data_IF_254388266370
#
_entry.id   IF_254388266370
#
_cell.length_a   1.000
_cell.length_b   1.000
_cell.length_c   1.000
_cell.angle_alpha   90.00
_cell.angle_beta   90.00
_cell.angle_gamma   90.00
#
_symmetry.space_group_name_H-M   'P 1'
#
loop_
_entity.id
_entity.type
_entity.pdbx_description
1 polymer ?
#
# COMPACT_ATOMS: atom_id res chain seq x y z
N UNK A 1 -4.07 2.39 23.58
CA UNK A 1 -3.08 3.16 23.16
C UNK A 1 -3.17 4.96 23.52
N UNK A 2 -2.01 5.61 24.33
CA UNK A 2 -1.75 7.02 24.78
C UNK A 2 -1.91 7.80 23.34
N UNK A 3 -2.27 9.08 23.69
CA UNK A 3 -2.50 10.47 22.60
C UNK A 3 -1.16 10.78 22.87
N UNK A 4 0.03 10.42 22.87
CA UNK A 4 1.28 10.52 22.57
C UNK A 4 1.79 9.93 21.26
N UNK A 5 1.50 8.71 21.95
CA UNK A 5 1.90 7.39 20.75
C UNK A 5 0.91 7.36 19.17
N UNK A 6 -0.24 8.13 19.41
CA UNK A 6 -1.27 8.38 18.35
C UNK A 6 -0.72 9.41 17.50
N UNK A 7 -0.23 10.39 18.12
CA UNK A 7 0.37 12.03 17.68
C UNK A 7 1.53 11.61 17.03
N UNK A 8 2.44 10.88 17.47
CA UNK A 8 3.97 10.58 16.95
C UNK A 8 4.09 9.92 15.64
N UNK A 9 2.45 8.81 15.37
CA UNK A 9 2.27 8.24 14.05
C UNK A 9 1.34 9.38 13.12
N UNK A 10 0.73 9.81 13.86
CA UNK A 10 0.18 10.63 13.06
C UNK A 10 0.93 12.53 12.63
N UNK A 11 1.13 12.79 12.93
CA UNK A 11 1.74 13.80 13.03
C UNK A 11 2.81 13.91 11.35
N UNK A 12 3.70 12.87 11.41
CA UNK A 12 4.85 13.06 9.91
C UNK A 12 3.96 12.75 8.62
N UNK A 13 3.04 11.84 8.49
CA UNK A 13 2.54 11.53 7.72
C UNK A 13 0.79 12.44 7.20
N UNK A 14 0.66 12.97 8.48
CA UNK A 14 -0.97 13.63 7.95
C UNK A 14 -0.37 15.47 8.33
N UNK A 15 0.33 15.45 9.27
CA UNK A 15 0.28 17.29 9.21
C UNK A 15 1.54 17.92 7.65
N UNK A 16 2.60 16.28 8.35
CA UNK A 16 3.60 16.56 7.41
C UNK A 16 2.88 16.69 5.95
N UNK A 17 2.18 16.19 5.51
CA UNK A 17 1.82 15.90 3.88
C UNK A 17 0.65 17.34 3.39
N UNK A 18 -0.32 17.78 4.53
CA UNK A 18 -0.84 18.78 4.69
C UNK A 18 0.33 20.13 4.22
N UNK A 19 1.35 20.33 5.15
CA UNK A 19 2.07 21.41 5.33
C UNK A 19 2.56 21.29 3.79
N UNK A 20 3.35 20.07 3.44
CA UNK A 20 3.78 19.69 1.51
C UNK A 20 2.32 20.67 0.38
N UNK A 21 1.38 20.06 0.97
CA UNK A 21 0.32 20.72 0.14
C UNK A 21 -0.23 22.05 0.08
N UNK A 22 0.18 22.72 1.49
CA UNK A 22 0.04 24.01 1.67
C UNK A 22 1.23 25.13 1.18
N UNK A 23 2.33 24.25 1.03
CA UNK A 23 3.69 25.17 1.00
C UNK A 23 3.77 25.49 -0.94
N UNK A 24 3.43 23.78 -1.86
CA UNK A 24 3.55 24.18 -3.04
C UNK A 24 1.80 24.77 -3.69
N UNK A 25 1.22 25.09 -3.02
CA UNK A 25 -0.44 25.80 -3.63
C UNK A 25 0.15 26.84 -4.31
N UNK A 26 -0.31 26.59 -5.97
CA UNK A 26 0.15 27.39 -7.18
C UNK A 26 1.14 27.35 -7.74
N UNK A 27 1.96 26.69 -7.35
CA UNK A 27 3.07 26.24 -8.31
C UNK A 27 2.89 24.57 -8.43
N UNK A 28 1.73 23.82 -8.30
CA UNK A 28 1.11 22.12 -8.19
C UNK A 28 1.23 21.78 -10.03
N UNK A 29 0.57 23.00 -10.91
CA UNK A 29 0.91 22.96 -12.38
C UNK A 29 2.31 22.71 -12.67
N UNK A 30 3.30 22.85 -11.59
CA UNK A 30 5.06 23.15 -12.48
C UNK A 30 5.63 21.46 -11.22
N UNK A 31 4.43 21.13 -10.73
CA UNK A 31 5.60 19.27 -9.86
C UNK A 31 5.21 18.56 -10.93
N UNK A 32 6.15 17.72 -11.56
CA UNK A 32 6.31 16.35 -11.98
C UNK A 32 5.71 15.53 -11.34
N UNK A 33 6.04 15.26 -10.14
CA UNK A 33 5.24 14.44 -8.99
C UNK A 33 4.75 14.78 -7.97
N UNK A 34 3.91 13.86 -6.93
CA UNK A 34 3.62 14.46 -5.92
C UNK A 34 3.88 12.77 -5.34
N UNK A 35 4.56 12.09 -4.43
CA UNK A 35 4.52 10.63 -4.39
C UNK A 35 4.67 10.93 -2.83
N UNK A 36 3.57 9.84 -2.01
CA UNK A 36 3.85 9.31 -0.34
C UNK A 36 3.67 7.84 -0.60
N UNK A 37 4.62 7.08 0.46
CA UNK A 37 4.77 6.09 0.57
C UNK A 37 3.88 5.59 2.28
N UNK A 38 2.61 4.60 1.71
CA UNK A 38 1.84 4.23 2.85
C UNK A 38 1.96 2.81 2.98
N UNK A 39 0.94 2.09 3.55
CA UNK A 39 1.25 0.94 3.77
C UNK A 39 0.33 -0.32 3.54
N UNK A 40 0.36 -1.28 2.74
CA UNK A 40 -0.99 -2.38 2.86
C UNK A 40 -1.71 -2.33 4.20
N UNK A 41 -1.14 -2.23 5.24
CA UNK A 41 -1.41 -2.23 6.20
C UNK A 41 -2.62 -0.89 6.40
N UNK A 42 -2.44 0.16 5.80
CA UNK A 42 -3.71 0.86 5.94
C UNK A 42 -5.03 0.85 5.11
N UNK A 43 -5.03 -0.32 3.75
CA UNK A 43 -5.80 -0.76 3.31
C UNK A 43 -6.54 -1.64 3.95
N UNK A 44 -5.99 -2.91 4.22
CA UNK A 44 -6.43 -3.54 4.58
C UNK A 44 -6.46 -4.27 6.05
N UNK A 45 -5.83 -2.85 6.80
CA UNK A 45 -5.70 -3.07 8.43
C UNK A 45 -5.11 -4.39 9.12
N UNK A 46 -4.25 -3.66 10.08
CA UNK A 46 -3.79 -4.72 11.04
C UNK A 46 -4.21 -4.87 12.64
N UNK A 47 -4.45 -6.22 13.05
CA UNK A 47 -4.80 -5.43 14.91
C UNK A 47 -3.56 -4.97 15.47
N UNK A 48 -4.20 -4.59 16.17
CA UNK A 48 -3.41 -3.70 17.24
C UNK A 48 -2.93 -2.37 16.94
N UNK A 49 -2.10 -2.03 15.40
CA UNK A 49 -1.61 -0.51 14.78
C UNK A 49 -2.56 -0.04 14.27
N UNK A 50 -3.64 0.43 15.21
CA UNK A 50 -4.90 1.26 14.42
C UNK A 50 -4.13 2.41 13.93
N UNK A 51 -3.16 3.03 14.58
CA UNK A 51 -2.83 4.29 14.35
C UNK A 51 -1.81 4.71 13.18
N UNK A 52 -1.31 3.21 13.14
CA UNK A 52 -0.39 3.32 11.63
C UNK A 52 -1.45 2.96 10.35
N UNK A 53 -2.16 2.13 10.67
CA UNK A 53 -3.68 1.61 9.87
C UNK A 53 -4.37 3.22 9.26
N UNK A 54 -4.23 3.96 10.33
CA UNK A 54 -5.42 4.98 9.67
C UNK A 54 -4.39 6.44 9.01
N UNK A 55 -3.24 6.18 9.41
CA UNK A 55 -2.21 7.46 8.60
C UNK A 55 -1.82 7.23 7.26
N UNK A 56 -1.89 6.00 7.43
CA UNK A 56 -1.69 5.35 5.85
C UNK A 56 -3.04 5.49 4.81
N UNK A 57 -4.09 4.80 5.70
CA UNK A 57 -5.03 4.96 4.72
C UNK A 57 -5.45 6.88 4.68
N UNK A 58 -5.04 7.34 5.66
CA UNK A 58 -4.86 9.17 5.54
C UNK A 58 -4.24 9.53 3.91
N UNK A 59 -3.15 8.75 3.89
CA UNK A 59 -2.54 8.88 2.50
C UNK A 59 -2.92 8.45 1.29
N UNK A 60 -3.19 7.56 1.43
CA UNK A 60 -4.37 6.50 0.32
C UNK A 60 -5.50 7.70 -0.14
N UNK A 61 -6.24 8.06 0.80
CA UNK A 61 -7.32 9.18 -0.03
C UNK A 61 -6.85 10.19 -0.07
N UNK A 62 -5.76 10.62 0.58
CA UNK A 62 -5.21 12.12 0.25
C UNK A 62 -4.83 12.03 -1.25
N UNK A 63 -3.85 11.31 -1.63
CA UNK A 63 -4.16 10.99 -3.20
C UNK A 63 -4.93 11.58 -4.32
N UNK A 64 -5.67 10.32 -3.78
CA UNK A 64 -7.02 10.54 -4.61
C UNK A 64 -7.72 11.93 -4.16
N UNK A 65 -7.51 12.55 -3.39
CA UNK A 65 -8.30 13.93 -2.85
C UNK A 65 -7.73 15.16 -3.77
N UNK A 66 -5.86 14.82 -3.75
CA UNK A 66 -5.05 15.47 -5.17
C UNK A 66 -5.40 15.60 -6.21
N UNK A 67 -5.83 14.07 -6.45
CA UNK A 67 -6.13 14.23 -8.11
C UNK A 67 -7.63 14.30 -8.82
N UNK A 68 -8.96 14.55 -7.65
CA UNK A 68 -9.98 15.22 -7.99
C UNK A 68 -9.97 16.33 -7.98
N UNK A 69 -8.90 16.89 -7.90
CA UNK A 69 -8.85 18.66 -8.39
C UNK A 69 -7.57 18.48 -9.23
N UNK A 70 -7.11 17.97 -10.06
CA UNK A 70 -6.44 17.68 -11.60
C UNK A 70 -5.16 17.78 -10.79
N UNK A 71 -4.25 17.88 -9.39
CA UNK A 71 -3.23 17.98 -9.38
C UNK A 71 -2.87 16.59 -8.69
N UNK A 72 -1.09 16.81 -9.44
CA UNK A 72 -0.37 15.63 -8.99
C UNK A 72 -0.47 14.68 -7.84
N UNK A 73 -0.67 13.52 -7.78
CA UNK A 73 -0.64 12.48 -6.56
C UNK A 73 -0.50 11.42 -6.96
N UNK A 74 0.57 10.34 -5.96
CA UNK A 74 0.54 8.85 -6.42
C UNK A 74 0.59 8.74 -4.63
N UNK A 75 -0.44 7.76 -4.22
CA UNK A 75 0.46 6.87 -2.96
C UNK A 75 0.72 5.62 -3.01
N UNK A 76 1.51 5.04 -2.68
CA UNK A 76 2.18 3.64 -2.52
C UNK A 76 1.84 2.83 -1.22
N UNK A 77 1.01 1.81 -1.23
CA UNK A 77 0.78 1.13 -0.16
C UNK A 77 1.87 0.03 -0.29
N UNK A 78 2.97 -0.01 0.38
CA UNK A 78 3.82 -0.49 0.28
C UNK A 78 3.74 -2.23 1.53
N UNK A 79 4.33 -2.86 0.98
CA UNK A 79 4.16 -4.37 1.52
C UNK A 79 4.96 -4.26 2.42
N UNK A 80 5.58 -5.56 2.65
CA UNK A 80 6.93 -5.95 3.84
C UNK A 80 8.01 -5.37 2.75
N UNK A 81 8.78 -4.63 3.33
CA UNK A 81 10.59 -4.24 2.55
C UNK A 81 11.47 -5.26 3.38
N UNK A 82 12.27 -5.63 2.27
CA UNK A 82 13.34 -6.45 2.92
C UNK A 82 14.68 -5.51 3.05
N UNK A 83 15.94 -6.47 3.14
CA UNK A 83 17.15 -5.41 2.72
C UNK A 83 17.56 -4.60 3.74
N UNK A 84 16.82 -3.49 3.80
CA UNK A 84 16.97 -1.80 4.45
C UNK A 84 15.55 -1.73 5.11
N UNK A 85 15.40 -0.39 5.85
CA UNK A 85 14.40 -0.33 7.13
C UNK A 85 14.34 -1.08 7.92
N UNK A 86 13.25 -0.75 8.46
CA UNK A 86 12.42 -0.68 10.35
C UNK A 86 12.28 -2.41 10.12
N UNK A 87 12.20 -3.04 9.41
CA UNK A 87 11.88 -4.58 9.15
C UNK A 87 13.28 -5.55 9.27
N UNK A 88 14.34 -4.45 8.04
CA UNK A 88 15.85 -5.08 8.25
C UNK A 88 16.25 -5.41 9.63
N UNK A 89 15.99 -4.24 10.45
CA UNK A 89 16.31 -4.09 11.96
C UNK A 89 15.53 -4.89 12.93
N UNK A 90 14.73 -5.26 12.21
CA UNK A 90 13.73 -6.09 13.71
C UNK A 90 13.40 -7.97 12.98
N UNK A 91 14.22 -8.55 12.66
CA UNK A 91 14.73 -9.95 12.30
C UNK A 91 13.21 -11.02 12.64
N UNK A 92 12.78 -10.35 14.05
CA UNK A 92 11.77 -11.25 14.43
C UNK A 92 10.66 -11.00 13.92
N UNK A 93 10.12 -9.81 13.43
CA UNK A 93 9.07 -9.59 12.74
C UNK A 93 9.25 -9.85 11.39
N UNK A 94 10.57 -9.47 10.68
CA UNK A 94 10.40 -10.22 9.35
C UNK A 94 10.27 -11.55 9.30
N UNK A 95 10.50 -12.32 10.08
CA UNK A 95 10.08 -14.24 10.30
C UNK A 95 9.07 -14.38 10.25
N UNK A 96 8.18 -13.42 10.96
CA UNK A 96 6.93 -13.31 11.56
C UNK A 96 5.72 -13.59 10.52
N UNK A 97 6.17 -12.12 9.71
CA UNK A 97 5.60 -11.90 8.44
C UNK A 97 5.98 -12.65 7.29
N UNK A 98 7.14 -13.59 7.00
CA UNK A 98 7.23 -14.65 6.42
C UNK A 98 6.76 -15.64 6.21
N UNK A 99 6.30 -16.29 7.79
CA UNK A 99 5.11 -17.46 8.12
C UNK A 99 4.03 -16.94 7.92
N UNK A 100 3.45 -15.40 7.94
CA UNK A 100 2.50 -15.37 7.13
C UNK A 100 2.38 -15.45 5.89
N UNK A 101 2.88 -15.69 5.43
CA UNK A 101 2.98 -15.81 3.45
C UNK A 101 3.19 -14.38 3.05
N UNK A 102 3.48 -13.56 3.35
CA UNK A 102 3.97 -11.74 3.14
C UNK A 102 5.05 -11.64 2.53
N UNK A 103 4.98 -12.00 1.43
CA UNK A 103 6.62 -11.52 0.52
C UNK A 103 7.07 -10.27 0.99
N UNK A 104 8.64 -10.42 0.83
CA UNK A 104 9.33 -9.19 0.74
C UNK A 104 9.32 -8.44 -0.24
N UNK A 105 9.23 -6.91 -0.61
CA UNK A 105 9.82 -6.42 -1.26
C UNK A 105 11.60 -5.78 -1.46
N UNK A 106 12.34 -6.58 -2.10
CA UNK A 106 13.86 -6.27 -2.14
C UNK A 106 13.72 -4.71 -2.94
N UNK A 107 15.18 -3.77 -2.80
CA UNK A 107 15.28 -3.04 -3.40
C UNK A 107 15.13 -2.21 -4.87
N UNK A 108 15.33 -3.66 -5.36
CA UNK A 108 15.25 -3.26 -7.20
C UNK A 108 13.51 -3.18 -7.17
N UNK A 109 13.44 -4.02 -6.56
CA UNK A 109 11.42 -4.43 -6.84
C UNK A 109 11.23 -2.80 -6.51
N UNK A 110 11.48 -2.21 -5.10
CA UNK A 110 11.03 -1.23 -4.55
C UNK A 110 11.44 -0.01 -5.76
N UNK A 111 12.45 0.40 -6.25
CA UNK A 111 12.45 1.04 -7.52
C UNK A 111 11.54 1.03 -8.46
N UNK A 112 11.23 -0.35 -8.99
CA UNK A 112 10.67 -0.59 -10.15
C UNK A 112 9.46 0.17 -9.98
N UNK A 113 8.73 0.09 -8.59
CA UNK A 113 7.34 0.14 -8.06
C UNK A 113 7.22 1.72 -7.86
N UNK A 114 8.39 2.36 -7.72
CA UNK A 114 8.19 3.87 -7.96
C UNK A 114 8.91 4.12 -9.15
N UNK A 115 9.47 3.78 -10.07
CA UNK A 115 8.79 4.36 -11.04
C UNK A 115 7.41 4.51 -12.47
N UNK A 116 6.89 3.09 -11.78
CA UNK A 116 5.20 2.61 -12.23
C UNK A 116 5.01 3.95 -11.66
N UNK A 117 4.95 3.92 -10.29
CA UNK A 117 3.79 5.22 -9.81
C UNK A 117 4.42 6.66 -10.33
N UNK A 118 5.36 7.09 -10.28
CA UNK A 118 5.35 8.37 -11.47
C UNK A 118 5.73 8.25 -12.52
N UNK A 119 5.65 7.31 -13.41
CA UNK A 119 4.73 7.36 -14.85
C UNK A 119 3.61 7.36 -15.17
N UNK A 120 2.66 7.01 -14.29
CA UNK A 120 1.65 7.41 -14.06
C UNK A 120 0.66 6.50 -14.92
N UNK A 121 1.10 5.72 -16.26
CA UNK A 121 0.75 4.73 -17.42
C UNK A 121 0.00 4.08 -16.78
N UNK A 122 -1.40 4.28 -16.08
CA UNK A 122 -2.18 2.91 -16.60
C UNK A 122 -3.14 2.86 -17.25
N UNK A 123 -2.45 1.85 -18.06
CA UNK A 123 -3.26 1.68 -19.19
C UNK A 123 -4.70 0.37 -18.96
N UNK A 124 -5.11 0.54 -18.07
CA UNK A 124 -6.21 -0.29 -17.43
C UNK A 124 -7.46 0.82 -17.33
N UNK A 125 -8.55 0.45 -18.16
CA UNK A 125 -9.52 0.79 -18.24
C UNK A 125 -9.94 0.83 -17.04
N UNK A 126 -10.02 1.81 -15.96
CA UNK A 126 -10.84 1.59 -14.91
C UNK A 126 -12.74 2.57 -14.52
N UNK A 127 -13.12 1.57 -15.48
CA UNK A 127 -14.64 2.11 -15.75
C UNK A 127 -15.18 3.03 -14.73
N UNK A 128 -15.11 2.01 -12.98
CA UNK A 128 -16.05 2.77 -12.32
C UNK A 128 -15.20 3.69 -11.26
N UNK A 129 -13.74 3.76 -11.23
CA UNK A 129 -13.17 4.39 -10.45
C UNK A 129 -11.87 5.65 -11.24
N UNK A 130 -12.59 6.31 -11.89
CA UNK A 130 -11.41 7.25 -12.50
C UNK A 130 -10.38 8.26 -11.61
N UNK A 131 -9.88 7.72 -10.33
CA UNK A 131 -9.27 8.05 -9.59
C UNK A 131 -8.22 7.43 -9.12
N UNK A 132 -8.38 5.76 -10.00
CA UNK A 132 -7.73 4.36 -9.30
C UNK A 132 -6.03 4.36 -9.42
N UNK A 133 -5.77 5.47 -10.83
CA UNK A 133 -4.24 5.67 -10.67
C UNK A 133 -3.70 6.46 -9.45
N UNK A 134 -4.53 6.62 -8.41
CA UNK A 134 -3.84 7.65 -7.69
C UNK A 134 -3.36 6.88 -6.19
N UNK A 135 -4.00 5.51 -6.14
CA UNK A 135 -2.70 4.63 -5.22
C UNK A 135 -2.88 3.33 -5.89
N UNK A 136 -1.04 2.68 -5.82
CA UNK A 136 -0.52 1.68 -5.94
C UNK A 136 -0.43 0.66 -5.10
N UNK A 137 -1.11 -0.36 -4.40
CA UNK A 137 -1.15 -1.33 -3.76
C UNK A 137 -0.16 -2.42 -3.50
N UNK A 138 1.26 -2.99 -3.12
CA UNK A 138 1.87 -3.90 -3.43
C UNK A 138 1.75 -4.94 -2.53
N UNK A 139 2.40 -5.55 -2.11
CA UNK A 139 2.79 -6.95 -0.87
C UNK A 139 1.73 -7.52 -0.71
N UNK A 140 0.16 -7.41 -1.81
CA UNK A 140 -0.42 -8.37 -2.06
C UNK A 140 0.20 -9.49 -3.05
N UNK A 141 0.59 -10.77 -2.57
CA UNK A 141 1.24 -11.47 -3.72
C UNK A 141 0.54 -12.55 -4.06
N UNK A 142 -0.61 -12.39 -4.16
CA UNK A 142 -1.70 -13.45 -4.64
C UNK A 142 -1.10 -14.67 -5.29
N UNK A 143 -0.37 -14.58 -6.17
CA UNK A 143 0.77 -15.54 -7.26
C UNK A 143 1.37 -16.77 -5.69
N UNK A 144 2.52 -16.07 -5.34
CA UNK A 144 2.78 -16.75 -4.38
C UNK A 144 2.06 -17.29 -3.10
N UNK A 145 0.74 -16.44 -2.97
CA UNK A 145 -0.01 -17.41 -2.04
C UNK A 145 -0.73 -18.37 -2.23
N UNK A 146 -0.66 -18.80 -3.92
CA UNK A 146 -1.36 -20.07 -4.62
C UNK A 146 -0.48 -21.01 -5.10
N UNK A 147 0.81 -20.40 -4.87
CA UNK A 147 2.15 -21.55 -4.85
C UNK A 147 2.31 -21.92 -4.18
N UNK A 148 2.47 -21.71 -2.97
CA UNK A 148 2.49 -21.92 -1.18
C UNK A 148 1.31 -23.06 -1.28
N UNK A 149 0.04 -23.05 -1.62
CA UNK A 149 -0.99 -23.51 -0.97
C UNK A 149 -0.58 -25.00 -2.16
N UNK A 150 -0.67 -24.72 -3.34
CA UNK A 150 -0.36 -26.26 -4.12
C UNK A 150 0.89 -26.70 -3.68
N UNK A 151 1.56 -26.71 -2.57
CA UNK A 151 2.64 -27.22 -2.07
C UNK A 151 2.20 -27.89 -0.88
N UNK A 152 1.00 -27.40 -0.13
CA UNK A 152 0.54 -28.07 0.97
C UNK A 152 0.37 -27.07 2.06
N UNK A 153 0.60 -26.24 2.40
CA UNK A 153 0.42 -24.46 3.26
C UNK A 153 -0.66 -24.05 2.97
N UNK A 154 -1.26 -24.58 4.65
CA UNK A 154 -2.32 -24.41 4.60
C UNK A 154 -2.22 -22.95 5.72
N UNK A 155 -1.60 -21.76 5.39
CA UNK A 155 -1.87 -20.87 6.09
C UNK A 155 -2.94 -19.66 5.84
N UNK A 156 -2.88 -19.28 7.11
CA UNK A 156 -4.07 -18.47 7.19
C UNK A 156 -3.94 -16.83 6.53
N UNK A 157 -4.20 -16.17 5.56
CA UNK A 157 -4.11 -14.68 5.37
C UNK A 157 -5.18 -13.95 5.31
N UNK A 158 -4.73 -13.08 6.75
CA UNK A 158 -6.13 -12.36 7.54
C UNK A 158 -6.40 -10.87 5.94
N UNK A 159 -5.95 -10.70 5.30
CA UNK A 159 -6.27 -9.67 4.21
C UNK A 159 -7.55 -10.65 3.91
N UNK A 160 -7.44 -12.15 3.35
CA UNK A 160 -8.51 -12.41 2.26
C UNK A 160 -9.67 -13.21 3.13
N UNK A 161 -9.65 -13.03 4.80
CA UNK A 161 -10.55 -13.30 5.77
C UNK A 161 -11.33 -11.67 5.63
N UNK A 162 -11.21 -10.29 5.21
CA UNK A 162 -11.54 -9.49 5.42
C UNK A 162 -12.78 -9.27 4.53
N UNK A 163 -14.29 -8.95 4.65
CA UNK A 163 -15.13 -9.25 3.99
C UNK A 163 -14.96 -8.12 3.04
N UNK A 164 -14.07 -7.19 2.93
CA UNK A 164 -13.71 -5.75 1.82
C UNK A 164 -12.82 -6.50 0.88
N UNK A 165 -12.26 -7.65 1.39
CA UNK A 165 -11.09 -8.33 0.42
C UNK A 165 -11.92 -9.83 -0.69
N UNK A 166 -13.19 -9.93 -0.46
CA UNK A 166 -14.33 -11.08 -1.14
C UNK A 166 -13.75 -11.16 -2.66
N UNK A 167 -13.82 -10.23 -3.30
CA UNK A 167 -13.48 -10.11 -4.58
C UNK A 167 -12.48 -10.46 -5.09
N UNK A 168 -11.33 -10.35 -4.19
CA UNK A 168 -9.64 -10.82 -4.47
C UNK A 168 -9.58 -12.13 -4.01
N UNK A 169 -10.43 -12.33 -2.70
CA UNK A 169 -10.06 -14.07 -2.13
C UNK A 169 -11.12 -14.88 -2.98
N UNK A 170 -12.39 -14.10 -3.93
CA UNK A 170 -12.66 -15.29 -5.00
C UNK A 170 -11.54 -14.92 -6.11
N UNK A 171 -11.40 -13.97 -6.74
CA UNK A 171 -10.54 -14.10 -7.78
C UNK A 171 -9.02 -15.17 -7.39
N UNK A 172 -8.65 -15.47 -6.40
CA UNK A 172 -7.60 -16.45 -6.05
C UNK A 172 -8.35 -17.45 -5.71
N UNK A 173 -9.23 -17.79 -5.26
CA UNK A 173 -9.86 -19.32 -5.41
C UNK A 173 -10.60 -19.29 -6.60
N UNK A 174 -10.71 -18.65 -7.96
CA UNK A 174 -10.90 -19.02 -8.83
C UNK A 174 -9.91 -20.18 -10.12
N UNK A 175 -10.26 -21.49 -9.80
CA UNK A 175 -9.99 -22.07 -11.20
C UNK A 175 -10.49 -21.69 -12.02
N UNK A 176 -9.85 -20.78 -12.55
CA UNK A 176 -9.61 -20.63 -14.05
C UNK A 176 -9.04 -19.86 -14.73
N UNK A 177 -8.40 -20.95 -15.48
CA UNK A 177 -7.49 -20.95 -16.79
C UNK A 177 -7.46 -20.07 -17.44
N UNK A 178 -7.10 -18.32 -17.66
CA UNK A 178 -7.45 -18.25 -18.77
C UNK A 178 -6.82 -18.63 -19.60
N UNK A 179 -7.35 -19.22 -20.46
CA UNK A 179 -7.39 -19.72 -21.37
C UNK A 179 -6.80 -18.53 -23.21
#
# INVERSE_FOLDING_TARGET
>A
MPNESWDTAIDPKVVGTWNLHKAIKGRDSELDFFLTTSSISGSVGTATESNYCSVNYFLDVFARYRRSRGLPATSIGLGMISEVGYLHENPEIEALLLRKGIQAINEDELIQIIDIALTNTSTIPHAYDKLAGAHLLTGLEPFGLKEFRKKGFEGTNPTLDDPRAAVLAAALGGQADIA
#
